data_IF_744332551476
#
_entry.id   IF_744332551476
#
_cell.length_a   1.000
_cell.length_b   1.000
_cell.length_c   1.000
_cell.angle_alpha   90.00
_cell.angle_beta   90.00
_cell.angle_gamma   90.00
#
_symmetry.space_group_name_H-M   'P 1'
#
loop_
_entity.id
_entity.type
_entity.pdbx_description
1 polymer ?
#
# COMPACT_ATOMS: atom_id res chain seq x y z
N UNK A 1 -10.28 -14.17 15.77
CA UNK A 1 -10.39 -12.56 15.50
C UNK A 1 -9.06 -12.11 15.20
N UNK A 2 -8.23 -11.98 16.09
CA UNK A 2 -7.87 -10.61 15.82
C UNK A 2 -6.14 -11.39 14.97
N UNK A 3 -6.12 -13.07 15.28
CA UNK A 3 -5.36 -13.68 14.25
C UNK A 3 -5.65 -13.35 12.49
N UNK A 4 -6.70 -13.40 12.51
CA UNK A 4 -7.78 -13.28 11.21
C UNK A 4 -7.11 -11.88 10.35
N UNK A 5 -7.41 -11.19 10.95
CA UNK A 5 -7.42 -9.40 10.57
C UNK A 5 -5.67 -9.03 10.43
N UNK A 6 -4.82 -10.02 11.25
CA UNK A 6 -3.56 -9.33 11.41
C UNK A 6 -3.28 -10.34 9.66
N UNK A 7 -3.73 -11.43 8.93
CA UNK A 7 -3.80 -12.18 8.24
C UNK A 7 -4.23 -11.29 6.87
N UNK A 8 -4.66 -10.32 6.89
CA UNK A 8 -5.12 -9.39 6.02
C UNK A 8 -4.13 -8.41 5.65
N UNK A 9 -3.57 -8.12 6.62
CA UNK A 9 -2.38 -6.84 6.68
C UNK A 9 -1.49 -7.06 5.57
N UNK A 10 -1.18 -6.19 4.71
CA UNK A 10 -0.14 -6.31 3.66
C UNK A 10 0.92 -5.94 3.92
N UNK A 11 1.11 -5.78 5.09
CA UNK A 11 2.53 -6.02 5.56
C UNK A 11 3.09 -7.48 6.00
N UNK A 12 2.04 -8.22 6.33
CA UNK A 12 2.08 -9.69 6.18
C UNK A 12 2.83 -10.24 5.36
N UNK A 13 2.61 -10.16 4.33
CA UNK A 13 2.39 -10.64 2.80
C UNK A 13 4.06 -9.93 2.32
N UNK A 14 4.21 -8.78 2.66
CA UNK A 14 5.73 -8.40 2.74
C UNK A 14 6.69 -8.84 3.45
N UNK A 15 6.49 -9.26 4.50
CA UNK A 15 7.63 -10.00 5.67
C UNK A 15 7.32 -11.54 5.04
N UNK A 16 6.28 -12.14 4.64
CA UNK A 16 6.43 -13.51 3.85
C UNK A 16 7.04 -13.35 2.77
N UNK A 17 6.85 -12.76 1.78
CA UNK A 17 7.60 -12.39 0.65
C UNK A 17 9.56 -12.59 0.68
N UNK A 18 9.56 -11.87 1.77
CA UNK A 18 11.18 -11.49 1.94
C UNK A 18 11.57 -12.87 3.00
N UNK A 19 10.71 -13.61 3.49
CA UNK A 19 10.80 -14.77 4.28
C UNK A 19 11.26 -15.73 3.09
N UNK A 20 10.52 -16.50 2.08
CA UNK A 20 10.27 -17.25 1.10
C UNK A 20 12.00 -16.71 0.17
N UNK A 21 12.45 -15.60 0.02
CA UNK A 21 13.23 -15.29 -1.01
C UNK A 21 14.64 -15.53 0.36
N UNK A 22 14.73 -15.54 1.49
CA UNK A 22 15.61 -16.17 2.14
C UNK A 22 15.94 -17.88 2.13
N UNK A 23 14.44 -18.00 1.60
CA UNK A 23 14.87 -19.67 1.24
C UNK A 23 14.95 -19.96 -0.09
N UNK A 24 15.48 -18.94 -1.13
CA UNK A 24 15.70 -19.48 -2.10
C UNK A 24 14.06 -19.78 -2.90
N UNK A 25 13.14 -19.56 -2.59
CA UNK A 25 11.77 -19.91 -2.99
C UNK A 25 10.77 -18.72 -3.19
N UNK A 26 10.63 -18.57 -4.22
CA UNK A 26 9.92 -17.32 -4.87
C UNK A 26 7.73 -17.84 -4.58
N UNK A 27 7.54 -16.58 -3.82
CA UNK A 27 6.06 -16.61 -3.39
C UNK A 27 5.47 -15.52 -4.43
N UNK A 28 5.16 -16.50 -5.27
CA UNK A 28 3.87 -15.21 -6.36
C UNK A 28 2.71 -14.84 -5.31
N UNK A 29 1.55 -15.31 -4.43
CA UNK A 29 0.77 -14.85 -4.06
C UNK A 29 1.16 -13.34 -3.05
N UNK A 30 2.64 -13.41 -2.58
CA UNK A 30 2.94 -12.34 -1.36
C UNK A 30 3.17 -11.09 -2.37
N UNK A 31 4.54 -11.62 -3.76
CA UNK A 31 4.59 -10.61 -4.68
C UNK A 31 3.53 -10.02 -5.14
N UNK A 32 2.53 -10.43 -5.55
CA UNK A 32 1.33 -9.76 -6.06
C UNK A 32 0.66 -8.87 -5.29
N UNK A 33 0.07 -9.45 -3.91
CA UNK A 33 -0.17 -8.49 -2.63
C UNK A 33 1.09 -7.06 -2.60
N UNK A 34 2.37 -7.30 -2.47
CA UNK A 34 2.56 -6.35 -2.56
C UNK A 34 2.50 -5.40 -3.54
N UNK A 35 3.23 -5.73 -4.69
CA UNK A 35 2.66 -4.69 -5.91
C UNK A 35 1.27 -4.21 -6.14
N UNK A 36 0.28 -5.10 -6.02
CA UNK A 36 -1.02 -4.38 -5.76
C UNK A 36 -1.15 -3.25 -4.50
N UNK A 37 -0.63 -3.32 -3.65
CA UNK A 37 -0.61 -2.37 -2.82
C UNK A 37 0.42 -1.33 -2.77
N UNK A 38 1.58 -1.57 -3.62
CA UNK A 38 2.56 -0.53 -3.80
C UNK A 38 1.89 0.47 -5.10
N UNK A 39 1.43 -0.70 -6.40
CA UNK A 39 0.37 0.22 -7.14
C UNK A 39 -0.74 1.17 -6.46
N UNK A 40 -1.72 0.44 -5.71
CA UNK A 40 -2.94 1.49 -5.39
C UNK A 40 -2.86 2.85 -4.33
N UNK A 41 -1.47 2.84 -3.52
CA UNK A 41 -1.13 3.78 -2.52
C UNK A 41 -0.61 4.86 -3.38
N UNK A 42 0.36 4.03 -4.30
CA UNK A 42 1.40 5.31 -5.28
C UNK A 42 0.24 5.96 -6.10
N UNK A 43 -0.81 5.17 -6.66
CA UNK A 43 -2.13 5.92 -7.75
C UNK A 43 -2.27 7.43 -6.92
N UNK A 44 -2.96 6.69 -5.31
CA UNK A 44 -3.38 7.72 -4.43
C UNK A 44 -2.60 8.81 -3.78
N UNK A 45 -1.34 8.56 -3.61
CA UNK A 45 -0.83 9.64 -3.19
C UNK A 45 -0.15 10.55 -4.40
N UNK A 46 -0.18 10.19 -5.73
CA UNK A 46 -0.24 11.13 -6.97
C UNK A 46 -1.51 11.86 -7.17
N UNK A 47 -2.62 11.38 -6.78
CA UNK A 47 -3.93 11.63 -7.15
C UNK A 47 -4.18 12.74 -6.15
N UNK A 48 -3.28 11.97 -4.78
CA UNK A 48 -3.67 13.23 -3.49
C UNK A 48 -2.46 14.69 -3.57
N UNK A 49 -1.58 14.37 -3.98
CA UNK A 49 -0.74 15.23 -4.02
C UNK A 49 -0.84 16.20 -4.99
N UNK A 50 -1.62 16.51 -5.90
CA UNK A 50 -1.94 17.36 -7.53
C UNK A 50 -2.91 18.79 -6.03
N UNK A 51 -1.70 20.04 -6.12
CA UNK A 51 -2.19 20.78 -5.07
C UNK A 51 -3.75 21.51 -5.59
N UNK A 52 -3.53 21.47 -6.94
CA UNK A 52 -4.57 22.17 -7.54
C UNK A 52 -6.04 21.78 -7.68
N UNK A 53 -6.34 20.37 -6.81
CA UNK A 53 -7.57 19.70 -6.63
C UNK A 53 -7.63 18.92 -5.55
N UNK A 54 -6.54 18.89 -4.68
CA UNK A 54 -6.77 18.13 -3.12
C UNK A 54 -7.20 19.07 -2.28
N UNK A 55 -7.23 18.51 -0.60
CA UNK A 55 -7.67 19.33 0.19
C UNK A 55 -7.60 21.00 0.55
N UNK A 56 -6.28 20.96 0.03
CA UNK A 56 -5.75 22.42 0.29
C UNK A 56 -6.16 23.32 -0.51
N UNK A 57 -6.71 23.03 -1.99
CA UNK A 57 -7.40 24.31 -2.55
C UNK A 57 -8.63 24.85 -1.67
N UNK A 58 -9.35 24.02 -1.21
CA UNK A 58 -10.27 24.59 -0.23
C UNK A 58 -10.06 25.35 0.97
N UNK A 59 -8.87 25.68 1.07
CA UNK A 59 -7.89 26.40 2.49
C UNK A 59 -8.06 27.84 2.09
N UNK A 60 -7.57 28.32 0.81
CA UNK A 60 -7.32 29.51 0.15
C UNK A 60 -8.68 30.53 -0.51
N UNK A 61 -9.78 30.41 0.42
CA UNK A 61 -10.94 31.30 0.10
C UNK A 61 -11.76 31.96 1.20
N UNK A 62 -10.78 32.92 2.39
CA UNK A 62 -11.22 33.38 3.42
C UNK A 62 -10.34 34.89 3.25
N UNK A 63 -11.14 35.78 2.28
CA UNK A 63 -10.69 37.21 2.29
C UNK A 63 -11.78 37.78 2.38
#
# INVERSE_FOLDING_TARGET
VLATIAAWNPFSSAVELIRFALYLRFDMGSMLVVVACLVAFFLAAVTGYDPGRGLWSRRGGEG
#
